data_IF_656187373198
#
_entry.id   IF_656187373198
#
_cell.length_a   1.000
_cell.length_b   1.000
_cell.length_c   1.000
_cell.angle_alpha   90.00
_cell.angle_beta   90.00
_cell.angle_gamma   90.00
#
_symmetry.space_group_name_H-M   'P 1'
#
loop_
_entity.id
_entity.type
_entity.pdbx_description
1 polymer ?
#
# COMPACT_ATOMS: atom_id res chain seq x y z
N UNK A 1 -5.86 -28.13 0.34
CA UNK A 1 -5.43 -27.30 0.60
C UNK A 1 -4.11 -26.70 0.19
N UNK A 2 -4.39 -25.46 -0.86
CA UNK A 2 -2.99 -24.42 -1.23
C UNK A 2 -2.34 -24.04 -0.12
N UNK A 3 -1.23 -24.37 -0.20
CA UNK A 3 -0.11 -24.07 1.01
C UNK A 3 -0.70 -22.39 1.01
N UNK A 4 -0.37 -22.18 2.34
CA UNK A 4 -0.95 -20.57 3.19
C UNK A 4 0.98 -19.67 2.57
N UNK A 5 0.53 -18.45 1.75
CA UNK A 5 1.76 -17.75 1.49
C UNK A 5 2.60 -17.35 2.74
N UNK A 6 4.17 -17.05 2.48
CA UNK A 6 4.82 -16.19 3.14
C UNK A 6 4.07 -14.67 3.02
N UNK A 7 3.93 -14.29 4.17
CA UNK A 7 3.59 -12.53 3.99
C UNK A 7 4.47 -11.72 4.81
N UNK A 8 4.30 -10.58 3.57
CA UNK A 8 5.00 -9.45 3.70
C UNK A 8 4.21 -8.34 4.09
N UNK A 9 4.59 -7.39 4.96
CA UNK A 9 4.24 -6.19 5.05
C UNK A 9 5.04 -4.93 5.25
N UNK A 10 5.10 -4.30 4.49
CA UNK A 10 5.78 -2.96 4.10
C UNK A 10 4.96 -1.68 4.56
N UNK A 11 5.57 -1.06 5.48
CA UNK A 11 5.28 0.77 5.62
C UNK A 11 6.26 1.15 5.08
N UNK A 12 5.99 2.05 3.81
CA UNK A 12 6.52 2.89 2.57
C UNK A 12 7.06 4.18 2.76
N UNK A 13 7.90 4.54 2.35
CA UNK A 13 8.59 5.68 1.94
C UNK A 13 9.09 5.83 1.16
N UNK A 14 9.18 7.22 0.52
CA UNK A 14 10.72 7.72 -0.58
C UNK A 14 11.84 7.31 0.29
N UNK A 15 12.35 7.65 1.33
CA UNK A 15 13.72 7.24 2.17
C UNK A 15 13.13 5.88 2.50
N UNK A 16 14.83 4.80 2.48
CA UNK A 16 14.89 3.65 2.65
C UNK A 16 14.89 3.83 4.33
N UNK A 17 15.35 4.65 5.45
CA UNK A 17 14.87 5.40 6.12
C UNK A 17 13.71 5.43 7.51
N UNK A 18 12.75 5.15 6.54
CA UNK A 18 11.14 5.82 6.90
C UNK A 18 10.48 4.45 5.92
N UNK A 19 11.24 3.38 5.84
CA UNK A 19 10.26 2.19 5.54
C UNK A 19 10.86 0.99 6.95
N UNK A 20 9.93 0.67 7.16
CA UNK A 20 9.68 -1.00 7.40
C UNK A 20 9.09 -2.06 7.04
N UNK A 21 9.56 -3.37 7.14
CA UNK A 21 9.01 -4.24 6.96
C UNK A 21 8.94 -5.69 8.06
N UNK A 22 7.49 -6.24 7.88
CA UNK A 22 7.34 -7.44 8.62
C UNK A 22 7.02 -8.67 7.63
N UNK A 23 7.27 -9.23 8.42
CA UNK A 23 7.57 -11.04 7.84
C UNK A 23 6.63 -12.26 8.83
N UNK A 24 5.57 -12.28 7.89
CA UNK A 24 4.93 -13.74 8.74
C UNK A 24 5.29 -15.15 7.57
N UNK A 25 5.99 -16.03 8.21
CA UNK A 25 5.72 -17.23 7.51
C UNK A 25 4.71 -18.22 8.21
N UNK A 26 4.46 -19.21 7.63
CA UNK A 26 3.45 -20.14 7.96
C UNK A 26 3.09 -21.40 8.54
N UNK A 27 3.01 -22.17 9.42
CA UNK A 27 3.47 -23.44 10.45
C UNK A 27 2.44 -24.14 9.94
N UNK A 28 2.58 -24.94 11.05
CA UNK A 28 1.75 -26.27 11.22
C UNK A 28 0.44 -25.45 12.24
N UNK A 29 -0.58 -24.78 11.42
CA UNK A 29 -1.61 -24.05 12.25
C UNK A 29 -1.51 -22.95 12.63
N UNK A 30 -0.44 -21.97 12.72
CA UNK A 30 0.22 -21.05 13.52
C UNK A 30 1.21 -20.27 12.57
N UNK A 31 1.00 -18.96 12.74
CA UNK A 31 2.04 -17.85 11.78
C UNK A 31 3.27 -17.88 12.57
N UNK A 32 4.54 -17.42 12.12
CA UNK A 32 5.70 -17.36 13.05
C UNK A 32 6.25 -15.66 12.27
N UNK A 33 6.38 -15.29 13.68
CA UNK A 33 7.25 -13.49 13.36
C UNK A 33 8.04 -13.25 14.04
N UNK A 34 9.17 -13.35 13.47
CA UNK A 34 10.84 -13.48 14.12
C UNK A 34 11.19 -12.16 13.87
N UNK A 35 11.22 -11.23 13.05
CA UNK A 35 12.01 -10.11 12.98
C UNK A 35 10.70 -8.91 12.05
N UNK A 36 11.23 -8.06 12.47
CA UNK A 36 11.16 -6.42 11.67
C UNK A 36 12.14 -5.82 11.25
N UNK A 37 12.15 -5.26 10.14
CA UNK A 37 13.44 -4.96 9.55
C UNK A 37 13.24 -3.28 9.38
N UNK A 38 14.17 -2.42 9.51
CA UNK A 38 14.13 -1.19 9.23
C UNK A 38 15.71 -0.66 9.53
N UNK A 39 16.14 0.02 8.65
CA UNK A 39 15.54 0.53 7.26
C UNK A 39 15.73 -0.60 6.36
N UNK A 40 14.87 -0.02 5.17
CA UNK A 40 14.55 -1.00 4.02
C UNK A 40 15.04 -0.56 2.79
N UNK A 41 16.33 -1.01 2.09
CA UNK A 41 16.80 -0.47 0.90
C UNK A 41 15.63 -1.43 -0.66
N UNK A 42 15.86 -0.88 -1.55
CA UNK A 42 15.47 -1.60 -2.91
C UNK A 42 15.96 -3.38 -3.33
N UNK A 43 17.40 -2.46 -3.52
CA UNK A 43 18.36 -3.94 -3.39
C UNK A 43 18.27 -5.14 -2.77
N UNK A 44 18.04 -4.85 -1.41
CA UNK A 44 17.96 -5.71 -0.24
C UNK A 44 16.81 -6.73 -0.56
N UNK A 45 15.45 -5.69 -0.45
CA UNK A 45 13.88 -6.05 -0.54
C UNK A 45 14.22 -7.06 -1.85
N UNK A 46 14.66 -6.80 -2.86
CA UNK A 46 14.62 -7.52 -4.30
C UNK A 46 15.04 -9.23 -4.03
N UNK A 47 16.53 -9.11 -3.24
CA UNK A 47 17.16 -10.07 -3.24
C UNK A 47 16.31 -11.06 -1.86
N UNK A 48 15.37 -10.78 -1.12
CA UNK A 48 14.78 -11.14 -0.45
C UNK A 48 13.59 -12.04 -0.67
N UNK A 49 12.88 -10.86 -1.52
CA UNK A 49 11.67 -11.65 -2.34
C UNK A 49 12.07 -12.66 -3.20
N UNK A 50 13.81 -13.17 -3.98
CA UNK A 50 13.69 -14.10 -5.01
C UNK A 50 14.68 -14.97 -4.09
N UNK A 51 14.45 -15.13 -2.82
CA UNK A 51 15.03 -16.29 -2.44
C UNK A 51 13.91 -16.65 -1.10
N UNK A 52 12.65 -15.94 -0.73
CA UNK A 52 12.13 -16.58 -0.13
C UNK A 52 11.12 -17.72 -0.88
N UNK A 53 10.86 -18.73 0.14
CA UNK A 53 10.09 -19.85 -0.61
C UNK A 53 8.52 -19.13 -1.39
N UNK A 54 8.07 -19.72 -2.09
CA UNK A 54 6.76 -19.82 -2.79
C UNK A 54 5.67 -20.24 -1.99
N UNK A 55 4.37 -19.69 -2.05
CA UNK A 55 4.20 -18.60 -2.90
C UNK A 55 4.26 -17.45 -1.50
N UNK A 56 4.11 -16.35 -2.19
CA UNK A 56 4.94 -14.43 -1.32
C UNK A 56 3.54 -14.16 -1.76
N UNK A 57 2.74 -13.31 -0.43
CA UNK A 57 1.86 -12.16 -0.67
C UNK A 57 2.69 -11.03 0.36
N UNK A 58 3.18 -9.77 -0.27
CA UNK A 58 3.33 -8.52 -0.54
C UNK A 58 2.12 -7.61 -0.28
N UNK A 59 2.06 -7.00 1.17
CA UNK A 59 1.27 -6.03 1.05
C UNK A 59 1.88 -4.72 1.41
N UNK A 60 1.62 -3.82 1.15
CA UNK A 60 2.75 -2.16 1.18
C UNK A 60 1.61 -0.92 1.11
N UNK A 61 2.04 -0.45 2.49
CA UNK A 61 1.17 0.66 2.58
C UNK A 61 1.46 1.78 1.60
N UNK A 62 1.00 1.93 0.51
CA UNK A 62 1.77 3.00 -1.09
C UNK A 62 0.37 2.61 -1.70
N UNK A 63 -0.10 3.70 -2.47
CA UNK A 63 -1.27 3.44 -3.56
C UNK A 63 -0.61 2.53 -4.75
N UNK A 64 -1.54 1.32 -5.29
CA UNK A 64 -1.04 1.03 -6.61
C UNK A 64 -2.70 1.26 -7.39
N UNK A 65 -2.45 1.83 -8.65
CA UNK A 65 -3.21 2.16 -9.72
C UNK A 65 -2.66 3.82 -9.58
N UNK A 66 -4.15 4.55 -10.38
CA UNK A 66 -4.06 5.82 -10.70
C UNK A 66 -5.97 6.52 -10.94
N UNK A 67 -6.54 7.65 -10.48
CA UNK A 67 -7.91 7.54 -10.75
C UNK A 67 -7.93 7.59 -12.25
N UNK A 68 -9.25 6.68 -12.24
CA UNK A 68 -9.82 6.77 -13.56
C UNK A 68 -9.70 7.82 -14.89
N UNK A 69 -10.65 8.56 -13.94
CA UNK A 69 -10.53 10.29 -15.02
C UNK A 69 -9.18 10.65 -15.11
N UNK A 70 -8.11 10.34 -14.70
CA UNK A 70 -6.96 10.72 -15.72
C UNK A 70 -6.68 9.66 -16.29
N UNK A 71 -6.72 8.41 -16.14
CA UNK A 71 -6.58 6.78 -17.12
C UNK A 71 -6.95 7.18 -18.39
N UNK A 72 -8.28 7.35 -18.18
CA UNK A 72 -9.34 7.83 -19.69
C UNK A 72 -8.85 9.15 -20.52
N UNK A 73 -7.91 9.99 -19.72
CA UNK A 73 -7.29 11.47 -20.57
C UNK A 73 -5.99 11.05 -21.03
N UNK A 74 -5.11 10.13 -20.12
CA UNK A 74 -4.31 9.38 -21.15
C UNK A 74 -4.43 8.20 -21.99
N UNK A 75 -5.27 7.68 -22.25
CA UNK A 75 -6.03 6.41 -22.87
C UNK A 75 -5.27 5.27 -22.52
N UNK A 76 -5.24 5.23 -21.03
CA UNK A 76 -5.03 3.90 -20.62
C UNK A 76 -5.88 2.83 -20.04
N UNK A 77 -5.65 1.78 -20.61
CA UNK A 77 -6.49 0.54 -20.89
C UNK A 77 -6.35 -0.24 -19.34
N UNK A 78 -5.16 -0.16 -18.74
CA UNK A 78 -4.63 -0.41 -16.93
C UNK A 78 -3.69 -0.18 -16.37
N UNK A 79 -3.61 0.01 -15.17
CA UNK A 79 -2.29 0.06 -14.65
C UNK A 79 -1.00 -0.63 -14.35
N UNK A 80 -1.55 -1.85 -15.29
CA UNK A 80 -0.59 -2.52 -15.83
C UNK A 80 0.62 -1.71 -16.93
N UNK A 81 -0.59 -1.58 -17.88
CA UNK A 81 -0.25 -0.99 -18.91
C UNK A 81 0.89 0.71 -18.88
N UNK A 82 -0.04 1.11 -17.79
CA UNK A 82 1.22 2.53 -17.26
C UNK A 82 2.36 1.82 -16.90
N UNK A 83 2.53 1.00 -15.99
CA UNK A 83 3.55 0.38 -15.57
C UNK A 83 4.57 0.59 -16.65
N UNK A 84 4.15 -0.63 -17.68
CA UNK A 84 4.94 -1.00 -19.10
C UNK A 84 5.36 0.85 -19.72
N UNK A 85 5.10 1.74 -19.87
CA UNK A 85 5.22 2.69 -20.52
C UNK A 85 5.68 3.60 -19.61
N UNK A 86 5.49 3.23 -18.21
CA UNK A 86 6.83 4.22 -17.86
C UNK A 86 8.35 4.29 -17.73
N UNK A 87 8.79 2.81 -19.02
CA UNK A 87 10.07 3.10 -19.77
C UNK A 87 10.33 4.08 -21.07
N UNK A 88 9.27 4.48 -21.72
CA UNK A 88 9.17 4.85 -23.00
C UNK A 88 9.64 6.71 -22.32
N UNK A 89 9.84 7.01 -23.62
CA UNK A 89 10.47 8.61 -23.50
C UNK A 89 9.63 9.69 -23.15
N UNK A 90 7.93 9.12 -23.99
CA UNK A 90 7.07 9.95 -23.50
C UNK A 90 7.16 10.11 -21.47
N UNK A 91 7.29 9.52 -20.94
CA UNK A 91 7.23 9.23 -20.07
C UNK A 91 8.43 9.20 -18.63
N UNK A 92 9.45 10.09 -19.61
CA UNK A 92 10.69 10.33 -18.58
C UNK A 92 10.64 11.39 -17.63
N UNK A 93 9.70 12.44 -17.80
CA UNK A 93 9.40 13.05 -16.45
C UNK A 93 8.31 13.08 -15.77
N UNK A 94 7.54 11.78 -15.30
CA UNK A 94 6.64 11.42 -14.98
C UNK A 94 6.96 11.38 -13.76
N UNK A 95 8.24 10.48 -13.26
CA UNK A 95 8.59 10.40 -11.62
C UNK A 95 9.46 12.12 -11.04
N UNK A 96 8.70 13.11 -11.96
CA UNK A 96 9.77 14.30 -11.48
C UNK A 96 8.46 15.36 -11.49
N UNK A 97 8.40 15.73 -9.98
CA UNK A 97 6.99 16.57 -9.36
C UNK A 97 7.62 17.95 -10.05
N UNK A 98 5.60 18.59 -10.63
CA UNK A 98 6.31 19.63 -11.37
C UNK A 98 6.14 20.99 -10.37
N UNK A 99 7.40 21.63 -11.22
CA UNK A 99 7.22 22.73 -9.82
C UNK A 99 6.82 24.15 -9.94
N UNK A 100 5.89 24.61 -11.43
CA UNK A 100 5.25 24.97 -11.33
C UNK A 100 3.44 24.80 -11.78
N UNK A 101 2.36 25.15 -11.97
CA UNK A 101 1.09 24.56 -12.41
C UNK A 101 1.26 24.46 -13.56
N UNK A 102 2.03 25.68 -14.96
CA UNK A 102 2.13 25.41 -16.27
C UNK A 102 3.25 23.65 -16.50
N UNK A 103 3.77 23.15 -15.28
CA UNK A 103 4.55 22.26 -15.54
C UNK A 103 3.77 20.52 -15.83
N UNK A 104 2.39 20.85 -14.93
CA UNK A 104 1.62 19.54 -14.68
C UNK A 104 1.27 19.67 -16.08
N UNK A 105 0.97 18.23 -16.61
CA UNK A 105 0.89 17.31 -17.50
C UNK A 105 0.09 15.95 -17.39
N UNK A 106 -0.27 15.48 -18.44
CA UNK A 106 -0.44 13.89 -18.13
C UNK A 106 0.93 12.90 -17.75
N UNK A 107 2.02 13.56 -18.89
CA UNK A 107 2.89 12.81 -18.81
C UNK A 107 3.98 13.34 -17.85
N UNK A 108 3.32 14.32 -16.68
CA UNK A 108 4.06 14.61 -15.52
C UNK A 108 3.39 14.88 -14.63
N UNK A 109 2.19 14.27 -14.07
CA UNK A 109 1.16 14.41 -13.34
C UNK A 109 1.45 14.90 -11.81
N UNK A 110 2.57 14.68 -11.56
CA UNK A 110 3.20 14.93 -9.72
C UNK A 110 3.18 16.43 -9.59
N UNK A 111 2.52 16.89 -8.62
CA UNK A 111 3.23 18.15 -8.31
C UNK A 111 2.57 18.43 -6.49
N UNK A 112 3.44 19.52 -5.79
CA UNK A 112 4.40 20.10 -5.97
C UNK A 112 5.65 19.50 -5.42
N UNK A 113 7.16 19.83 -7.01
CA UNK A 113 8.26 19.40 -5.63
C UNK A 113 8.61 20.19 -5.08
N UNK A 114 7.88 21.34 -4.51
CA UNK A 114 8.54 22.08 -2.98
C UNK A 114 7.60 22.83 -2.78
N UNK A 115 7.52 23.19 -1.21
CA UNK A 115 6.46 23.54 -0.92
C UNK A 115 6.43 25.61 -1.25
N UNK A 116 4.91 26.20 -1.24
CA UNK A 116 5.12 27.64 -1.78
C UNK A 116 4.06 27.88 -2.53
N UNK A 117 2.77 28.45 -2.05
CA UNK A 117 1.46 28.95 -3.14
C UNK A 117 1.01 27.75 -3.87
N UNK A 118 1.14 26.68 -3.47
CA UNK A 118 0.36 25.25 -3.91
C UNK A 118 -0.82 24.91 -3.74
N UNK A 119 -1.58 24.73 -4.50
CA UNK A 119 -2.78 24.07 -4.04
C UNK A 119 -3.26 23.22 -5.00
N UNK A 120 -3.79 21.82 -4.53
CA UNK A 120 -4.47 20.97 -5.31
C UNK A 120 -5.47 21.19 -6.55
N UNK A 121 -6.19 22.48 -6.44
CA UNK A 121 -6.93 22.80 -7.81
C UNK A 121 -5.87 22.99 -9.14
N UNK A 122 -4.62 23.48 -8.85
CA UNK A 122 -3.62 23.22 -9.92
C UNK A 122 -3.77 22.11 -10.54
N UNK A 123 -3.39 20.87 -9.81
CA UNK A 123 -3.49 19.45 -10.48
C UNK A 123 -4.96 19.26 -11.60
N UNK A 124 -6.09 19.79 -10.67
CA UNK A 124 -7.61 19.77 -11.29
C UNK A 124 -6.97 20.61 -12.80
N UNK A 125 -6.33 21.56 -12.76
CA UNK A 125 -6.57 22.58 -14.44
C UNK A 125 -5.49 21.82 -14.94
N UNK A 126 -4.67 21.37 -14.17
CA UNK A 126 -3.23 21.02 -15.70
C UNK A 126 -3.88 19.45 -16.00
N UNK A 127 -4.33 18.85 -15.25
CA UNK A 127 -4.82 17.49 -15.72
C UNK A 127 -6.25 17.28 -16.57
N UNK A 128 -6.48 18.70 -16.82
CA UNK A 128 -8.55 18.65 -17.24
C UNK A 128 -9.17 18.07 -16.54
N UNK A 129 -9.02 17.98 -15.37
CA UNK A 129 -10.16 17.41 -14.61
C UNK A 129 -11.14 17.62 -13.93
N UNK A 130 -12.35 17.58 -13.78
CA UNK A 130 -13.55 18.19 -13.37
C UNK A 130 -13.74 18.82 -12.01
N UNK A 131 -12.72 17.92 -11.22
CA UNK A 131 -12.93 18.60 -9.86
C UNK A 131 -11.88 17.72 -9.06
N UNK A 132 -11.82 18.20 -7.47
CA UNK A 132 -11.02 17.21 -6.81
C UNK A 132 -11.32 15.79 -6.43
N UNK A 133 -12.13 15.48 -6.40
CA UNK A 133 -12.99 14.06 -6.58
C UNK A 133 -12.51 13.16 -7.31
N UNK A 134 -11.84 13.59 -8.57
CA UNK A 134 -11.46 13.03 -9.32
C UNK A 134 -9.31 12.67 -9.16
N UNK A 135 -8.88 13.64 -8.73
CA UNK A 135 -7.61 13.10 -7.92
C UNK A 135 -7.59 12.20 -7.24
N UNK A 136 -8.66 11.42 -6.55
CA UNK A 136 -8.82 10.04 -6.03
C UNK A 136 -9.14 8.81 -6.65
N UNK A 137 -8.76 7.42 -6.26
CA UNK A 137 -9.16 6.19 -6.95
C UNK A 137 -10.66 6.43 -5.71
N UNK A 138 -11.14 5.11 -6.35
CA UNK A 138 -12.62 5.37 -5.11
C UNK A 138 -12.62 4.31 -3.79
N UNK A 139 -11.42 3.49 -3.67
CA UNK A 139 -10.64 3.17 -2.19
C UNK A 139 -10.39 4.49 -1.78
N UNK A 140 -9.75 5.73 -1.79
CA UNK A 140 -9.14 6.34 -1.73
C UNK A 140 -10.44 7.42 -0.57
N UNK A 141 -11.32 7.35 -1.16
CA UNK A 141 -12.62 8.07 -0.79
C UNK A 141 -12.66 7.85 0.87
N UNK A 142 -13.34 8.66 1.93
CA UNK A 142 -13.77 8.90 3.11
C UNK A 142 -15.13 7.14 3.80
N UNK A 143 -14.45 6.98 4.16
CA UNK A 143 -15.33 5.57 5.04
C UNK A 143 -16.13 6.08 6.48
N UNK A 144 -16.76 5.49 7.11
CA UNK A 144 -16.71 5.40 8.57
C UNK A 144 -15.70 5.55 9.30
N UNK A 145 -14.51 4.98 9.00
CA UNK A 145 -12.91 4.71 10.00
C UNK A 145 -12.43 5.78 9.24
N UNK A 146 -12.24 5.86 8.24
CA UNK A 146 -11.20 7.02 8.38
C UNK A 146 -11.83 8.21 6.78
N UNK A 147 -10.58 9.62 6.91
CA UNK A 147 -10.77 10.58 6.13
C UNK A 147 -10.73 10.40 4.68
N UNK A 148 -10.97 10.89 3.89
CA UNK A 148 -10.30 10.43 2.46
C UNK A 148 -8.69 10.56 2.71
N UNK A 149 -7.85 9.75 1.52
CA UNK A 149 -6.63 9.71 1.49
C UNK A 149 -6.45 10.84 0.79
N UNK A 150 -4.98 11.47 0.68
CA UNK A 150 -4.82 12.37 0.04
C UNK A 150 -4.34 11.69 -1.10
N UNK A 151 -4.35 12.82 -2.45
CA UNK A 151 -4.03 12.65 -3.70
C UNK A 151 -3.34 11.86 -4.17
N UNK A 152 -2.95 10.40 -5.15
CA UNK A 152 -1.44 9.93 -5.34
C UNK A 152 -0.91 11.13 -5.93
N UNK A 153 -1.16 11.97 -7.04
CA UNK A 153 -0.27 12.92 -7.23
C UNK A 153 -0.17 14.29 -6.54
N UNK A 154 -0.36 14.11 -5.50
CA UNK A 154 0.00 15.44 -4.37
C UNK A 154 1.04 14.99 -3.86
N UNK A 155 1.83 15.90 -3.83
CA UNK A 155 3.61 15.23 -3.30
C UNK A 155 3.99 16.34 -2.18
N UNK A 156 3.08 17.16 -1.30
CA UNK A 156 3.05 17.56 -0.22
C UNK A 156 2.81 17.55 1.16
N UNK A 157 3.23 17.78 2.30
CA UNK A 157 2.28 18.01 3.68
C UNK A 157 3.21 16.11 3.86
N UNK A 158 2.34 15.83 5.43
CA UNK A 158 3.01 14.52 5.93
C UNK A 158 2.31 13.37 5.13
N UNK A 159 1.57 13.91 4.29
CA UNK A 159 0.76 12.75 3.38
C UNK A 159 1.44 12.59 1.87
N UNK A 160 2.82 12.66 1.84
CA UNK A 160 3.48 12.41 0.49
C UNK A 160 3.09 11.24 0.07
N UNK A 161 2.11 10.68 -0.31
CA UNK A 161 1.66 8.91 -0.98
C UNK A 161 2.47 9.21 -2.03
N UNK A 162 2.32 9.90 -2.85
CA UNK A 162 2.54 9.96 -4.24
C UNK A 162 4.22 9.77 -4.45
N UNK A 163 5.06 10.73 -3.40
CA UNK A 163 6.74 10.40 -3.43
C UNK A 163 6.75 8.75 -3.06
N UNK A 164 6.20 8.19 -2.22
CA UNK A 164 6.32 6.41 -1.87
C UNK A 164 5.92 5.51 -2.88
N UNK A 165 4.78 6.00 -3.53
CA UNK A 165 4.37 5.23 -5.01
C UNK A 165 5.69 5.47 -5.51
N UNK A 166 5.91 6.75 -6.35
CA UNK A 166 6.57 6.65 -6.83
C UNK A 166 7.84 5.38 -7.06
N UNK A 167 8.81 5.77 -5.26
CA UNK A 167 9.63 5.34 -5.13
C UNK A 167 9.97 3.47 -5.15
N UNK A 168 8.28 2.69 -4.90
CA UNK A 168 7.74 1.22 -5.03
C UNK A 168 7.59 0.73 -6.69
N UNK A 169 7.57 1.92 -7.16
CA UNK A 169 7.01 1.93 -8.53
C UNK A 169 8.24 1.73 -9.05
N UNK A 170 8.79 2.49 -9.29
CA UNK A 170 10.20 2.17 -9.99
C UNK A 170 11.48 1.82 -9.60
N UNK A 171 11.55 1.52 -7.83
CA UNK A 171 12.78 0.49 -7.50
C UNK A 171 12.17 -0.54 -6.92
N UNK A 172 11.21 -1.11 -6.67
CA UNK A 172 11.25 -2.60 -6.07
C UNK A 172 9.38 -2.99 -7.34
N UNK A 173 8.42 -2.61 -7.89
CA UNK A 173 7.79 -3.55 -8.23
C UNK A 173 8.15 -3.42 -10.16
N UNK A 174 8.23 -2.98 -10.48
CA UNK A 174 8.80 -2.88 -12.19
C UNK A 174 9.53 -3.52 -12.06
N UNK A 175 10.88 -3.36 -11.49
CA UNK A 175 11.81 -4.72 -11.65
C UNK A 175 11.57 -6.26 -10.69
N UNK A 176 10.65 -6.13 -9.77
CA UNK A 176 10.02 -7.78 -9.32
C UNK A 176 9.23 -8.34 -10.65
N UNK A 177 8.23 -7.08 -11.64
CA UNK A 177 7.55 -7.44 -12.24
C UNK A 177 8.03 -7.74 -13.58
N UNK A 178 9.42 -7.29 -14.10
CA UNK A 178 10.25 -8.07 -14.96
C UNK A 178 11.07 -9.41 -14.81
N UNK A 179 11.41 -9.05 -13.58
CA UNK A 179 12.93 -10.01 -13.26
C UNK A 179 12.61 -10.89 -12.38
N UNK A 180 11.09 -11.24 -11.78
CA UNK A 180 10.31 -12.46 -10.81
C UNK A 180 9.34 -12.92 -10.85
N UNK A 181 8.43 -12.68 -12.28
CA UNK A 181 6.94 -12.88 -12.70
C UNK A 181 5.97 -12.47 -11.50
N UNK A 182 5.97 -11.50 -11.11
CA UNK A 182 5.64 -10.31 -9.82
C UNK A 182 4.12 -10.49 -10.50
N UNK A 183 3.11 -10.48 -9.80
CA UNK A 183 1.65 -10.10 -10.11
C UNK A 183 1.26 -8.89 -9.21
N UNK A 184 -0.01 -8.18 -9.85
CA UNK A 184 -0.42 -7.13 -8.93
C UNK A 184 -1.96 -6.86 -8.38
N UNK A 185 -2.27 -7.81 -7.55
CA UNK A 185 -3.88 -7.87 -7.09
C UNK A 185 -4.11 -6.41 -6.38
N UNK A 186 -5.45 -5.91 -7.64
CA UNK A 186 -6.37 -7.10 -8.42
C UNK A 186 -6.14 -6.95 -9.11
N UNK A 187 -4.90 -6.30 -9.84
CA UNK A 187 -4.85 -5.77 -11.95
C UNK A 187 -4.70 -6.99 -12.54
N UNK A 188 -4.33 -8.36 -11.83
CA UNK A 188 -3.19 -9.59 -12.50
C UNK A 188 -4.65 -10.48 -12.09
N UNK A 189 -5.70 -10.38 -11.58
CA UNK A 189 -6.78 -11.41 -11.59
C UNK A 189 -6.91 -11.54 -9.67
N UNK A 190 -7.72 -12.36 -9.48
CA UNK A 190 -7.80 -13.08 -7.76
C UNK A 190 -6.46 -13.58 -7.04
N UNK A 191 -6.76 -13.67 -5.51
CA UNK A 191 -5.83 -14.35 -4.97
C UNK A 191 -5.10 -15.37 -5.14
N UNK A 192 -6.15 -16.61 -5.48
CA UNK A 192 -5.88 -18.13 -5.76
C UNK A 192 -5.21 -18.74 -6.62
N UNK A 193 -5.76 -17.83 -7.89
CA UNK A 193 -5.10 -17.83 -9.50
C UNK A 193 -3.57 -17.17 -9.14
N UNK A 194 -3.48 -16.23 -8.71
CA UNK A 194 -1.91 -15.25 -8.44
C UNK A 194 -1.12 -16.06 -7.99
N UNK A 195 -1.68 -16.38 -6.60
CA UNK A 195 -0.59 -17.40 -5.67
C UNK A 195 -0.19 -18.50 -5.93
N UNK A 196 -0.96 -19.31 -7.05
CA UNK A 196 -0.65 -20.66 -7.90
C UNK A 196 0.43 -19.85 -8.85
N UNK A 197 0.95 -19.17 -8.96
CA UNK A 197 1.44 -18.72 -10.66
C UNK A 197 3.42 -18.79 -10.04
N UNK A 198 3.25 -19.12 -8.68
CA UNK A 198 4.66 -18.82 -8.12
C UNK A 198 5.56 -17.73 -7.72
N UNK A 199 5.17 -16.34 -8.58
CA UNK A 199 5.85 -14.97 -8.29
C UNK A 199 5.03 -14.56 -7.07
N UNK A 200 5.94 -13.74 -6.68
CA UNK A 200 5.23 -12.45 -5.74
C UNK A 200 4.18 -12.05 -5.97
N UNK A 201 2.91 -11.68 -5.19
CA UNK A 201 1.82 -10.89 -5.50
C UNK A 201 1.88 -9.82 -4.32
N UNK A 202 1.82 -8.55 -5.51
CA UNK A 202 1.97 -7.35 -4.56
C UNK A 202 0.12 -6.62 -4.15
N UNK A 203 0.33 -6.62 -3.25
CA UNK A 203 -1.22 -5.97 -3.37
C UNK A 203 -0.69 -4.37 -2.19
N UNK A 204 -1.91 -3.72 -2.77
CA UNK A 204 -2.12 -2.41 -1.50
C UNK A 204 -2.93 -2.75 -0.06
N UNK A 205 -1.80 -2.07 0.76
CA UNK A 205 -2.45 -1.71 2.45
C UNK A 205 -3.18 -1.14 2.58
N UNK A 206 -3.61 -0.45 4.28
CA UNK A 206 -4.08 0.65 4.55
C UNK A 206 -3.92 0.23 5.97
N UNK A 207 -2.88 0.32 6.65
CA UNK A 207 -2.59 0.07 8.21
C UNK A 207 -3.61 0.87 9.18
N UNK A 208 -3.70 2.01 8.87
CA UNK A 208 -5.00 2.86 9.55
C UNK A 208 -6.14 2.21 9.36
N UNK A 209 -6.67 1.65 8.59
CA UNK A 209 -8.14 0.82 8.30
C UNK A 209 -8.04 0.04 9.90
N UNK A 210 -6.67 -1.35 9.60
CA UNK A 210 -6.48 -2.34 10.04
C UNK A 210 -6.32 -1.76 11.84
N UNK A 211 -5.40 -1.00 11.84
CA UNK A 211 -5.80 -0.46 13.40
C UNK A 211 -6.65 -0.09 14.14
N UNK A 212 -7.85 0.27 13.57
CA UNK A 212 -9.03 0.65 14.13
C UNK A 212 -9.98 -0.58 13.94
N UNK A 213 -10.23 -1.60 12.92
CA UNK A 213 -10.85 -3.11 13.44
C UNK A 213 -10.35 -3.79 14.52
N UNK A 214 -8.67 -3.84 14.83
CA UNK A 214 -8.20 -4.77 15.35
C UNK A 214 -7.99 -4.12 16.62
N UNK A 215 -7.88 -3.16 16.76
CA UNK A 215 -7.85 -2.20 18.09
C UNK A 215 -8.70 -0.99 18.16
N UNK A 216 -10.32 -1.50 18.03
CA UNK A 216 -11.00 -0.37 18.41
C UNK A 216 -11.15 0.27 19.41
N UNK A 217 -10.63 0.14 20.36
CA UNK A 217 -10.81 0.71 21.60
C UNK A 217 -9.84 2.04 21.46
N UNK A 218 -8.34 1.68 20.89
CA UNK A 218 -7.29 2.51 20.47
C UNK A 218 -6.56 3.05 19.46
N UNK A 219 -7.44 2.52 18.47
CA UNK A 219 -6.95 2.62 17.45
C UNK A 219 -6.82 4.40 16.38
N UNK A 220 -7.49 4.84 16.84
CA UNK A 220 -7.65 6.59 16.80
C UNK A 220 -7.08 7.29 17.54
N UNK A 221 -5.99 6.27 18.17
CA UNK A 221 -4.91 7.00 19.55
C UNK A 221 -3.79 7.75 18.71
N UNK A 222 -3.20 8.56 19.15
CA UNK A 222 -1.79 9.55 18.37
C UNK A 222 -0.45 8.38 18.56
N UNK A 223 -0.51 8.41 16.90
CA UNK A 223 0.83 7.25 16.92
C UNK A 223 2.78 8.09 17.51
N UNK A 224 2.42 9.42 17.70
CA UNK A 224 3.86 9.85 17.99
C UNK A 224 4.12 9.40 19.37
N UNK A 225 3.57 8.74 20.28
CA UNK A 225 3.61 8.29 21.86
C UNK A 225 3.82 6.82 21.43
N UNK A 226 4.73 6.00 22.24
CA UNK A 226 5.03 4.77 22.31
C UNK A 226 4.19 3.82 22.92
N UNK A 227 3.26 4.26 23.85
CA UNK A 227 2.45 3.98 24.81
C UNK A 227 1.09 3.57 23.89
N UNK A 228 0.73 4.69 23.74
CA UNK A 228 -0.51 4.31 22.80
C UNK A 228 -0.07 3.74 21.32
N UNK A 229 1.22 3.30 21.01
CA UNK A 229 1.67 2.46 20.03
C UNK A 229 1.45 0.93 20.58
N UNK A 230 1.94 0.58 22.31
CA UNK A 230 2.22 -0.08 22.75
C UNK A 230 0.57 -0.94 23.40
N UNK A 231 -0.39 -0.13 23.13
CA UNK A 231 -1.49 -0.30 23.90
C UNK A 231 -2.59 -0.44 22.52
N UNK A 232 -2.03 -0.17 21.09
CA UNK A 232 -2.75 -0.43 20.23
C UNK A 232 -2.43 -1.94 19.58
N UNK A 233 -0.99 -2.08 19.80
CA UNK A 233 -0.93 -3.77 19.25
C UNK A 233 -0.79 -4.62 20.11
N UNK A 234 -1.07 -4.00 21.59
CA UNK A 234 -1.59 -5.54 22.71
C UNK A 234 -3.15 -5.25 22.32
N UNK A 235 -4.01 -4.74 22.38
CA UNK A 235 -5.36 -5.15 22.00
C UNK A 235 -5.32 -5.77 20.52
N UNK A 236 -4.95 -5.38 19.56
CA UNK A 236 -4.73 -5.83 18.34
C UNK A 236 -4.02 -7.66 18.14
N UNK A 237 -2.85 -7.80 18.55
CA UNK A 237 -2.04 -8.86 18.96
C UNK A 237 -3.04 -9.84 19.77
N UNK A 238 -3.98 -9.02 21.01
CA UNK A 238 -4.90 -10.29 22.01
C UNK A 238 -6.10 -11.01 21.07
N UNK A 239 -6.48 -10.54 19.58
CA UNK A 239 -7.26 -11.45 18.91
C UNK A 239 -6.58 -12.61 18.11
N UNK A 240 -5.38 -12.63 18.58
CA UNK A 240 -4.87 -13.63 17.67
C UNK A 240 -4.01 -14.86 18.37
N UNK A 241 -5.09 -16.19 18.41
CA UNK A 241 -4.36 -17.48 19.25
C UNK A 241 -3.44 -18.21 18.26
N UNK A 242 -3.23 -18.09 17.08
CA UNK A 242 -2.67 -18.86 15.68
C UNK A 242 -1.48 -18.11 15.77
N UNK A 243 -1.01 -17.04 16.25
CA UNK A 243 0.44 -16.06 16.48
C UNK A 243 1.46 -15.97 17.03
N UNK A 244 2.83 -16.87 16.25
CA UNK A 244 4.07 -16.97 17.73
C UNK A 244 4.72 -15.50 17.23
N UNK A 245 4.86 -14.88 17.97
CA UNK A 245 6.06 -13.63 18.32
C UNK A 245 7.36 -14.26 18.70
N UNK A 246 8.43 -13.99 18.07
CA UNK A 246 9.67 -14.44 18.79
C UNK A 246 9.52 -13.10 20.18
N UNK A 247 10.28 -13.72 20.65
CA UNK A 247 10.78 -12.85 22.03
C UNK A 247 11.12 -11.62 22.19
N UNK A 248 12.00 -11.06 20.62
CA UNK A 248 12.53 -9.47 20.59
C UNK A 248 11.11 -8.43 19.78
N UNK A 249 10.58 -9.64 19.20
CA UNK A 249 8.97 -8.51 18.62
C UNK A 249 7.82 -8.55 19.80
N UNK A 250 7.72 -8.95 20.64
CA UNK A 250 7.30 -9.33 21.70
C UNK A 250 7.89 -7.65 22.86
N UNK A 251 9.33 -8.49 23.26
CA UNK A 251 9.64 -6.66 23.97
C UNK A 251 9.48 -5.16 22.90
N UNK A 252 9.67 -5.46 21.32
CA UNK A 252 9.19 -4.59 20.49
C UNK A 252 8.21 -3.75 20.76
N UNK A 253 6.74 -4.40 20.68
CA UNK A 253 5.04 -4.37 20.66
C UNK A 253 5.15 -3.96 22.32
N UNK A 254 5.53 -4.34 23.30
CA UNK A 254 5.69 -3.77 24.97
C UNK A 254 6.52 -2.61 24.94
N UNK A 255 7.65 -2.45 24.25
CA UNK A 255 7.96 -1.05 24.25
C UNK A 255 7.33 0.04 23.47
N UNK A 256 6.10 -0.69 22.74
CA UNK A 256 5.62 0.35 22.19
C UNK A 256 6.09 0.56 20.44
N UNK A 257 7.24 -0.17 19.82
CA UNK A 257 7.88 0.42 19.04
C UNK A 257 9.00 1.34 19.01
N UNK A 258 9.99 1.12 18.47
CA UNK A 258 11.13 1.99 18.21
C UNK A 258 10.49 3.32 17.31
N UNK A 259 10.27 3.45 16.41
CA UNK A 259 9.25 3.76 15.09
C UNK A 259 7.46 3.97 14.92
N UNK A 260 7.33 4.99 14.87
CA UNK A 260 5.78 4.39 13.79
C UNK A 260 5.92 3.62 12.93
N UNK A 261 6.91 3.54 11.39
CA UNK A 261 7.05 2.88 10.58
C UNK A 261 7.03 1.48 10.98
N UNK A 262 7.50 0.84 11.93
CA UNK A 262 7.96 -0.59 12.32
C UNK A 262 6.37 -0.98 13.09
N UNK A 263 5.78 0.39 13.86
CA UNK A 263 4.33 -0.38 14.35
C UNK A 263 3.52 -0.59 12.82
N UNK A 264 3.72 0.84 12.20
CA UNK A 264 2.80 0.56 11.02
C UNK A 264 2.58 -0.63 10.22
N UNK A 265 4.25 -1.26 9.70
CA UNK A 265 4.83 -2.62 9.30
C UNK A 265 3.57 -3.63 9.76
N UNK A 266 4.16 -3.59 11.04
CA UNK A 266 3.41 -4.69 12.40
C UNK A 266 1.83 -4.78 12.13
N UNK A 267 1.42 -3.85 12.36
CA UNK A 267 -0.08 -3.43 12.53
C UNK A 267 -0.96 -4.00 10.95
N UNK A 268 0.13 -3.66 9.45
CA UNK A 268 -0.51 -4.45 8.60
C UNK A 268 -0.07 -5.93 8.53
N UNK A 269 0.48 -6.06 9.07
CA UNK A 269 1.00 -7.69 8.45
C UNK A 269 -0.09 -8.39 9.63
N UNK A 270 -0.47 -8.08 10.43
CA UNK A 270 -1.43 -8.73 11.56
C UNK A 270 -2.90 -8.73 10.59
N UNK A 271 -2.87 -7.70 9.76
CA UNK A 271 -4.20 -7.23 8.87
C UNK A 271 -4.26 -8.12 7.72
N UNK A 272 -2.80 -8.72 7.60
CA UNK A 272 -3.00 -9.60 6.00
C UNK A 272 -3.21 -10.78 6.68
N UNK A 273 -2.58 -11.63 7.94
CA UNK A 273 -3.25 -12.71 8.54
C UNK A 273 -3.86 -12.76 8.81
N UNK A 274 -4.75 -11.80 9.36
CA UNK A 274 -6.45 -12.14 9.45
C UNK A 274 -7.14 -12.46 8.01
N UNK A 275 -6.70 -11.28 7.26
CA UNK A 275 -7.43 -11.69 5.93
C UNK A 275 -6.92 -13.15 5.22
N UNK A 276 -6.03 -13.66 5.60
CA UNK A 276 -5.80 -14.86 5.17
C UNK A 276 -6.93 -16.02 5.88
N UNK A 277 -6.93 -15.97 6.69
CA UNK A 277 -7.61 -16.93 7.55
C UNK A 277 -8.96 -16.50 7.63
N UNK A 278 -9.93 -15.19 7.37
CA UNK A 278 -10.85 -15.33 7.00
C UNK A 278 -10.92 -15.31 5.59
N UNK A 279 -10.10 -15.89 4.55
CA UNK A 279 -10.66 -16.64 2.52
C UNK A 279 -10.58 -15.07 2.30
N UNK A 280 -9.80 -14.07 2.51
CA UNK A 280 -9.29 -13.25 1.68
C UNK A 280 -10.71 -11.72 2.10
N UNK A 281 -11.73 -11.99 2.87
CA UNK A 281 -12.81 -11.43 2.74
C UNK A 281 -12.40 -10.09 3.04
N UNK A 282 -13.16 -8.88 2.97
CA UNK A 282 -13.80 -8.56 1.78
C UNK A 282 -13.00 -8.45 0.25
N UNK A 283 -14.02 -8.81 -1.04
CA UNK A 283 -12.91 -9.04 -1.72
C UNK A 283 -13.69 -6.96 -2.71
N UNK A 284 -12.61 -7.02 -3.58
CA UNK A 284 -12.80 -5.52 -4.67
C UNK A 284 -14.32 -5.82 -5.25
N UNK A 285 -15.05 -4.49 -5.29
CA UNK A 285 -16.26 -4.68 -6.21
C UNK A 285 -16.22 -4.62 -7.66
N UNK A 286 -16.92 -5.75 -8.33
CA UNK A 286 -16.65 -6.10 -9.99
C UNK A 286 -17.08 -5.08 -10.89
N UNK A 287 -15.92 -4.31 -11.13
CA UNK A 287 -16.02 -3.40 -12.08
C UNK A 287 -14.64 -3.16 -13.16
N UNK A 288 -15.03 -2.46 -14.19
CA UNK A 288 -14.01 -2.56 -15.12
C UNK A 288 -12.61 -1.50 -14.81
N UNK A 289 -13.03 -0.28 -13.71
CA UNK A 289 -12.15 0.58 -13.38
C UNK A 289 -11.36 0.08 -12.23
N UNK A 290 -11.87 -1.58 -11.99
CA UNK A 290 -10.37 -1.84 -10.71
C UNK A 290 -8.93 -2.07 -11.61
N UNK A 291 -9.46 -2.89 -12.66
CA UNK A 291 -8.07 -2.92 -13.88
C UNK A 291 -7.01 -1.67 -13.85
N UNK A 292 -7.37 0.04 -13.07
CA UNK A 292 -7.11 1.09 -13.53
C UNK A 292 -7.19 1.40 -11.63
N UNK A 293 -7.70 1.69 -11.07
CA UNK A 293 -7.60 2.03 -9.63
C UNK A 293 -6.98 1.21 -8.88
N UNK A 294 -7.50 -0.02 -9.04
CA UNK A 294 -6.95 -0.77 -7.89
C UNK A 294 -7.98 -1.33 -6.59
N UNK A 295 -7.83 -1.67 -5.34
CA UNK A 295 -8.22 -1.46 -4.43
C UNK A 295 -7.34 -2.04 -3.39
N UNK A 296 -8.00 -1.67 -2.43
CA UNK A 296 -6.69 -1.58 -0.85
C UNK A 296 -7.30 -3.14 -0.34
N UNK A 297 -6.47 -3.56 -0.29
CA UNK A 297 -6.83 -5.22 0.78
C UNK A 297 -7.24 -5.08 2.17
N UNK A 298 -8.42 -5.57 1.81
CA UNK A 298 -9.62 -5.76 3.19
C UNK A 298 -10.64 -4.82 3.56
N UNK A 299 -10.25 -3.60 2.06
CA UNK A 299 -11.49 -2.80 2.19
C UNK A 299 -12.84 -3.17 2.34
N UNK A 300 -14.37 -2.97 2.69
CA UNK A 300 -15.12 -3.19 1.89
C UNK A 300 -15.87 -1.97 1.27
N UNK A 301 -16.37 -2.45 0.25
CA UNK A 301 -16.85 -1.29 -0.65
C UNK A 301 -18.27 -0.96 0.09
N UNK A 302 -18.53 -1.64 1.00
CA UNK A 302 -19.58 -0.76 1.90
C UNK A 302 -19.62 0.16 3.01
N UNK A 303 -18.25 0.29 2.86
CA UNK A 303 -17.70 0.94 4.18
C UNK A 303 -17.07 2.57 3.72
N UNK A 304 -17.40 2.64 1.92
CA UNK A 304 -17.46 3.82 1.43
C UNK A 304 -18.28 4.64 2.04
N UNK A 305 -18.04 5.62 2.31
CA UNK A 305 -19.48 6.26 2.36
C UNK A 305 -20.55 6.96 1.55
N UNK A 306 -19.58 7.25 0.51
CA UNK A 306 -20.46 6.88 -1.21
C UNK A 306 -20.28 5.67 -1.91
N UNK A 307 -21.33 5.22 -2.36
CA UNK A 307 -21.33 4.49 -3.18
C UNK A 307 -20.59 4.18 -4.22
N UNK A 308 -19.93 2.65 -4.47
CA UNK A 308 -18.97 2.18 -5.86
C UNK A 308 -19.86 2.32 -6.53
N UNK A 309 -20.41 3.67 -7.42
CA UNK A 309 -20.68 3.23 -9.24
C UNK A 309 -19.54 3.54 -9.90
#
# INVERSE_FOLDING_TARGET
MNAKPILLHADWSSSPSGRALAIAVPGAGRWRVDHLFSPVSDAWLLRLLAGLPKPVLFGMDLPLGVPEAYARRLGLGSFRELLERLDGPDFADFGRPATTPTEISLHRPFYPAAAGGTRQAHLVEGLGLKGPRELRRRCERATALHLAAAPLFWTMGPQQVGKAALAAWYGVIRPALRDMDATLWPFDGDFDDLLSQGGPVFAETYPSIVRRRLAPRHGDLPLHMAHNRQRIAAEAWARFTTLDLAPQIVAEAEAGFATPDLFDGFMGLLGMIRLVEDGWEPPPPPSPWIGIEGWMLGLAASELREPVN
#
